data_IF_654950974537
#
_entry.id   IF_654950974537
#
_cell.length_a   1.000
_cell.length_b   1.000
_cell.length_c   1.000
_cell.angle_alpha   90.00
_cell.angle_beta   90.00
_cell.angle_gamma   90.00
#
_symmetry.space_group_name_H-M   'P 1'
#
loop_
_entity.id
_entity.type
_entity.pdbx_description
1 polymer ?
#
# COMPACT_ATOMS: atom_id res chain seq x y z
N UNK A 1 19.46 -20.19 -30.54
CA UNK A 1 18.84 -20.98 -29.27
C UNK A 1 18.95 -19.62 -28.13
N UNK A 2 18.19 -19.18 -27.52
CA UNK A 2 17.95 -18.44 -26.47
C UNK A 2 17.21 -19.63 -25.32
N UNK A 3 17.67 -19.33 -24.10
CA UNK A 3 16.82 -20.31 -23.20
C UNK A 3 16.53 -18.91 -21.98
N UNK A 4 14.95 -19.30 -22.50
CA UNK A 4 14.29 -18.70 -21.54
C UNK A 4 14.68 -19.36 -20.19
N UNK A 5 15.08 -19.31 -19.73
CA UNK A 5 15.16 -19.57 -18.02
C UNK A 5 14.17 -18.59 -16.97
N UNK A 6 13.27 -19.74 -16.93
CA UNK A 6 11.88 -18.64 -16.30
C UNK A 6 12.59 -18.65 -14.62
N UNK A 7 13.22 -17.35 -14.45
CA UNK A 7 13.31 -16.63 -13.41
C UNK A 7 12.34 -16.96 -12.05
N UNK A 8 12.72 -17.55 -11.49
CA UNK A 8 11.68 -18.07 -10.38
C UNK A 8 11.46 -16.82 -9.51
N UNK A 9 10.57 -15.87 -9.70
CA UNK A 9 10.47 -14.75 -8.71
C UNK A 9 9.61 -15.42 -7.39
N UNK A 10 9.89 -14.44 -6.16
CA UNK A 10 9.26 -14.70 -4.53
C UNK A 10 7.75 -14.73 -4.99
N UNK A 11 7.22 -15.20 -4.33
CA UNK A 11 5.27 -14.58 -4.51
C UNK A 11 5.22 -13.58 -2.99
N UNK A 12 6.80 -13.50 -2.52
CA UNK A 12 6.12 -12.80 -0.93
C UNK A 12 7.71 -12.61 -0.49
N UNK A 13 7.71 -11.01 0.52
CA UNK A 13 9.34 -10.56 0.52
C UNK A 13 9.35 -11.75 2.07
N UNK A 14 8.23 -12.66 2.41
CA UNK A 14 9.20 -13.72 3.04
C UNK A 14 10.14 -14.57 2.57
N UNK A 15 9.16 -14.71 1.29
CA UNK A 15 10.33 -16.47 0.19
C UNK A 15 11.33 -15.28 -0.35
N UNK A 16 11.18 -14.11 -0.43
CA UNK A 16 12.36 -13.41 -0.94
C UNK A 16 13.82 -13.52 0.08
N UNK A 17 12.93 -12.94 1.43
CA UNK A 17 14.13 -13.23 2.40
C UNK A 17 14.64 -14.43 2.54
N UNK A 18 13.74 -15.55 2.73
CA UNK A 18 14.38 -16.60 3.20
C UNK A 18 14.88 -17.58 2.44
N UNK A 19 14.41 -18.03 0.83
CA UNK A 19 14.43 -18.32 -0.21
C UNK A 19 15.71 -18.01 -1.21
N UNK A 20 15.26 -16.85 -1.07
CA UNK A 20 16.20 -16.22 -2.62
C UNK A 20 17.55 -14.97 -1.60
N UNK A 21 17.40 -14.81 -0.67
CA UNK A 21 18.30 -14.44 -0.19
C UNK A 21 18.38 -12.57 -0.36
N UNK A 22 17.57 -12.26 -1.10
CA UNK A 22 17.56 -10.72 -1.61
C UNK A 22 17.59 -9.90 -0.65
N UNK A 23 18.48 -8.21 -1.05
CA UNK A 23 18.34 -7.86 0.21
C UNK A 23 16.86 -6.94 -0.13
N UNK A 24 16.64 -6.12 0.98
CA UNK A 24 15.43 -4.94 1.63
C UNK A 24 15.65 -3.99 0.63
N UNK A 25 14.09 -3.78 0.34
CA UNK A 25 14.42 -2.86 -0.90
C UNK A 25 13.40 -2.98 -1.49
N UNK A 26 12.78 -2.55 -2.76
CA UNK A 26 11.71 -2.65 -3.89
C UNK A 26 12.56 -3.92 -4.48
N UNK A 27 11.02 -4.79 -4.13
CA UNK A 27 11.15 -6.19 -4.63
C UNK A 27 9.91 -6.66 -6.00
N UNK A 28 10.74 -6.97 -6.83
CA UNK A 28 8.86 -7.65 -7.55
C UNK A 28 8.26 -9.10 -7.14
N UNK A 29 7.50 -8.96 -7.01
CA UNK A 29 6.80 -10.46 -6.58
C UNK A 29 5.80 -10.90 -7.55
N UNK A 30 5.72 -12.30 -8.06
CA UNK A 30 4.80 -13.16 -8.46
C UNK A 30 3.31 -13.57 -7.74
N UNK A 31 2.88 -12.59 -6.61
CA UNK A 31 1.59 -12.87 -5.75
C UNK A 31 0.81 -14.21 -6.17
N UNK A 32 0.37 -14.07 -7.70
CA UNK A 32 -0.78 -14.71 -8.00
C UNK A 32 -0.03 -15.82 -8.91
N UNK A 33 0.83 -16.28 -9.18
CA UNK A 33 2.01 -17.45 -9.47
C UNK A 33 1.63 -17.19 -11.23
N UNK A 34 1.15 -16.02 -11.78
CA UNK A 34 1.42 -15.94 -12.90
C UNK A 34 1.73 -16.16 -14.47
N UNK A 35 3.26 -15.93 -14.11
CA UNK A 35 4.62 -15.75 -14.88
C UNK A 35 4.13 -16.10 -16.21
N UNK A 36 4.82 -15.45 -17.30
CA UNK A 36 5.75 -13.97 -16.72
C UNK A 36 5.74 -12.45 -16.89
N UNK A 37 4.39 -12.73 -16.79
CA UNK A 37 3.48 -11.37 -16.95
C UNK A 37 3.10 -10.50 -15.65
N UNK A 38 3.75 -9.52 -15.75
CA UNK A 38 2.98 -8.72 -14.21
C UNK A 38 3.47 -8.92 -12.80
N UNK A 39 4.50 -9.11 -12.90
CA UNK A 39 5.18 -9.20 -10.65
C UNK A 39 4.84 -8.18 -10.41
N UNK A 40 4.32 -7.67 -9.02
CA UNK A 40 3.52 -6.39 -8.34
C UNK A 40 4.87 -6.54 -7.30
N UNK A 41 5.22 -4.66 -7.56
CA UNK A 41 6.57 -3.76 -6.89
C UNK A 41 6.22 -3.98 -5.40
N UNK A 42 6.42 -4.37 -4.58
CA UNK A 42 6.16 -4.59 -2.97
C UNK A 42 7.97 -3.85 -2.34
N UNK A 43 7.86 -3.27 -1.25
CA UNK A 43 9.23 -3.09 -0.88
C UNK A 43 9.46 -4.02 0.48
N UNK A 44 10.05 -4.84 0.64
CA UNK A 44 10.64 -5.98 1.34
C UNK A 44 11.25 -5.25 2.36
N UNK A 45 11.08 -5.86 3.54
CA UNK A 45 12.43 -5.31 4.69
C UNK A 45 12.24 -6.64 5.63
N UNK A 46 13.08 -7.53 5.29
CA UNK A 46 13.49 -8.70 6.47
C UNK A 46 12.49 -9.23 6.22
N UNK A 47 11.53 -9.88 5.52
CA UNK A 47 10.76 -10.62 5.19
C UNK A 47 8.72 -9.87 5.47
N UNK A 48 9.11 -8.93 6.18
CA UNK A 48 7.81 -7.71 6.41
C UNK A 48 7.23 -6.97 4.12
N UNK A 49 6.31 -7.71 3.76
CA UNK A 49 5.97 -6.97 2.88
C UNK A 49 4.89 -5.58 2.28
N UNK A 50 5.73 -4.56 2.63
CA UNK A 50 5.01 -3.07 2.22
C UNK A 50 4.11 -3.09 0.58
N UNK A 51 3.19 -3.13 0.82
CA UNK A 51 2.68 -2.61 -0.08
C UNK A 51 2.06 -1.40 -0.98
N UNK A 52 2.88 -0.34 -1.89
CA UNK A 52 2.52 1.26 -1.40
C UNK A 52 1.52 1.49 -2.46
N UNK A 53 1.06 2.80 -2.55
CA UNK A 53 -0.51 3.22 -2.78
C UNK A 53 -0.21 4.41 -3.36
N UNK A 54 -0.90 5.05 -4.04
CA UNK A 54 -0.97 6.30 -4.69
C UNK A 54 -1.31 7.65 -4.06
N UNK A 55 -2.28 7.36 -3.10
CA UNK A 55 -2.99 8.79 -2.44
C UNK A 55 -1.14 9.54 -1.92
N UNK A 56 -1.19 10.52 -2.01
CA UNK A 56 -0.02 11.75 -1.91
C UNK A 56 -0.26 12.16 -0.60
N UNK A 57 0.99 12.03 -0.06
CA UNK A 57 1.22 12.98 1.77
C UNK A 57 0.89 13.77 1.63
N UNK A 58 -0.20 14.12 2.78
CA UNK A 58 -0.92 15.64 2.69
C UNK A 58 -1.98 15.90 2.28
N UNK A 59 -2.83 14.83 1.99
CA UNK A 59 -3.58 14.86 0.36
C UNK A 59 -4.80 15.75 1.60
N UNK A 60 -5.31 16.88 0.99
CA UNK A 60 -6.37 17.75 1.42
C UNK A 60 -7.68 16.90 1.49
N UNK A 61 -8.19 16.67 2.35
CA UNK A 61 -9.05 16.03 3.27
C UNK A 61 -10.15 17.04 3.27
N UNK A 62 -10.13 18.55 4.14
CA UNK A 62 -10.97 19.40 4.05
C UNK A 62 -10.29 20.48 3.77
N UNK A 63 -10.99 21.70 2.99
CA UNK A 63 -10.80 23.14 2.91
C UNK A 63 -11.95 23.96 3.59
N UNK A 64 -11.23 25.25 3.43
CA UNK A 64 -12.45 25.87 4.18
C UNK A 64 -12.88 26.75 2.29
N UNK A 65 -12.41 26.39 1.67
CA UNK A 65 -13.78 26.37 0.44
C UNK A 65 -14.01 25.45 -0.19
N UNK A 66 -13.83 24.29 0.15
CA UNK A 66 -14.95 23.38 -0.11
C UNK A 66 -15.09 22.57 0.99
N UNK A 67 -16.84 22.47 1.40
CA UNK A 67 -17.23 21.59 2.56
C UNK A 67 -18.04 20.43 2.68
N UNK A 68 -18.25 19.94 1.02
CA UNK A 68 -18.79 18.83 0.40
C UNK A 68 -17.48 17.25 1.10
N UNK A 69 -18.18 16.40 1.10
CA UNK A 69 -17.88 15.43 1.80
C UNK A 69 -16.62 15.11 1.10
N UNK A 70 -15.50 14.92 1.27
CA UNK A 70 -14.33 14.10 0.51
C UNK A 70 -14.67 12.57 0.06
N UNK A 71 -14.33 12.30 -0.45
CA UNK A 71 -14.11 10.65 -1.30
C UNK A 71 -12.93 10.51 -1.62
N UNK A 72 -11.75 9.59 -1.47
CA UNK A 72 -10.95 9.55 -1.89
C UNK A 72 -10.67 7.66 -2.32
N UNK A 73 -10.15 7.68 -3.50
CA UNK A 73 -10.72 6.19 -4.23
C UNK A 73 -8.60 6.44 -3.99
N UNK A 74 -7.86 5.05 -3.42
CA UNK A 74 -6.94 4.94 -3.37
C UNK A 74 -6.61 3.46 -4.18
N UNK A 75 -5.74 3.30 -4.98
CA UNK A 75 -5.03 2.58 -5.46
C UNK A 75 -3.49 1.77 -5.27
N UNK A 76 -3.72 0.66 -5.14
CA UNK A 76 -2.54 0.10 -4.80
C UNK A 76 -1.55 -0.37 -6.17
N UNK A 77 -1.49 0.56 -7.02
CA UNK A 77 -0.91 0.29 -8.78
C UNK A 77 -0.75 -1.14 -8.89
N UNK A 78 -0.05 -1.91 -8.46
CA UNK A 78 0.65 -3.47 -9.43
C UNK A 78 -0.73 -4.23 -8.26
N UNK A 79 -0.76 -4.15 -8.03
CA UNK A 79 -2.09 -4.99 -7.22
C UNK A 79 -3.33 -4.94 -7.13
N UNK A 80 -3.87 -5.96 -7.92
CA UNK A 80 -5.59 -5.99 -7.91
C UNK A 80 -5.98 -6.89 -6.08
N UNK A 81 -6.89 -7.04 -6.62
CA UNK A 81 -7.85 -6.77 -5.08
C UNK A 81 -7.76 -8.61 -4.82
N UNK A 82 -7.86 -9.79 -6.30
CA UNK A 82 -6.99 -10.91 -5.60
C UNK A 82 -5.65 -10.96 -5.35
N UNK A 83 -4.76 -10.00 -5.49
CA UNK A 83 -3.06 -10.12 -5.18
C UNK A 83 -3.44 -9.82 -4.21
N UNK A 84 -4.11 -8.48 -3.38
CA UNK A 84 -4.09 -8.23 -2.00
C UNK A 84 -5.03 -9.76 -1.19
N UNK A 85 -5.30 -10.00 -1.43
CA UNK A 85 -5.95 -11.31 -0.99
C UNK A 85 -5.52 -12.47 -0.63
N UNK A 86 -4.54 -12.69 -1.84
CA UNK A 86 -3.68 -13.25 -1.14
C UNK A 86 -2.50 -13.28 -0.13
N UNK A 87 -2.07 -12.15 -0.63
CA UNK A 87 -0.88 -11.54 0.36
C UNK A 87 -1.69 -11.57 1.84
N UNK A 88 -2.84 -11.36 1.98
CA UNK A 88 -3.52 -10.69 3.68
C UNK A 88 -3.72 -12.69 3.76
N UNK A 89 -3.77 -13.67 3.27
CA UNK A 89 -4.88 -14.58 3.59
C UNK A 89 -2.72 -15.85 3.74
N UNK A 90 -1.62 -14.85 3.07
CA UNK A 90 -0.59 -15.84 3.43
C UNK A 90 0.39 -14.89 4.68
N UNK A 91 -0.46 -14.02 5.00
CA UNK A 91 0.21 -13.39 6.12
C UNK A 91 -0.15 -13.33 7.52
N UNK A 92 0.72 -13.43 8.13
CA UNK A 92 -0.11 -13.81 10.06
C UNK A 92 -0.54 -12.55 10.30
N UNK A 93 -0.41 -10.96 9.70
CA UNK A 93 -0.94 -9.89 9.92
C UNK A 93 -0.78 -9.11 8.87
N UNK A 94 -2.04 -8.49 8.94
CA UNK A 94 -1.92 -7.17 8.20
C UNK A 94 -2.25 -5.80 8.71
N UNK A 95 -1.50 -4.85 8.46
CA UNK A 95 -1.56 -3.54 9.24
C UNK A 95 -1.59 -2.12 7.90
N UNK A 96 -2.56 -1.36 8.51
CA UNK A 96 -2.37 0.34 7.51
C UNK A 96 -2.58 1.09 8.55
N UNK A 97 -1.60 2.58 8.44
CA UNK A 97 -1.84 3.62 9.21
C UNK A 97 -2.53 4.80 8.17
N UNK A 98 -3.43 5.17 9.11
CA UNK A 98 -4.09 6.75 8.32
C UNK A 98 -3.70 7.37 9.52
N UNK A 99 -3.16 8.62 9.00
CA UNK A 99 -2.94 9.94 10.10
C UNK A 99 -3.84 11.25 9.44
N UNK A 100 -4.68 11.70 10.24
CA UNK A 100 -5.32 12.76 10.01
C UNK A 100 -4.78 14.03 10.29
N UNK A 101 -4.50 14.90 10.03
CA UNK A 101 -3.76 15.98 10.75
C UNK A 101 -4.73 17.02 10.74
N UNK A 102 -5.54 17.75 11.69
CA UNK A 102 -6.09 18.60 11.61
C UNK A 102 -6.42 20.29 12.15
N UNK A 103 -6.71 20.90 11.50
CA UNK A 103 -6.59 22.26 12.36
C UNK A 103 -8.26 22.46 12.14
N UNK A 104 -8.77 22.81 13.27
CA UNK A 104 -10.31 23.33 13.45
C UNK A 104 -11.02 22.70 12.51
N UNK A 105 -10.53 21.28 11.98
CA UNK A 105 -10.91 20.22 10.79
C UNK A 105 -11.62 18.62 11.67
N UNK A 106 -12.14 18.91 12.52
CA UNK A 106 -12.81 17.67 13.47
C UNK A 106 -13.51 16.98 12.41
N UNK A 107 -13.03 15.32 12.88
CA UNK A 107 -13.44 14.11 12.15
C UNK A 107 -15.27 13.78 11.93
N UNK A 108 -15.74 15.20 13.18
CA UNK A 108 -17.42 15.01 13.21
C UNK A 108 -17.66 14.29 14.74
N UNK A 109 -16.21 14.05 15.29
CA UNK A 109 -16.93 13.88 17.21
C UNK A 109 -17.26 15.01 17.80
N UNK A 110 -17.33 15.82 17.60
CA UNK A 110 -17.84 17.43 18.08
C UNK A 110 -18.13 18.58 16.92
N UNK A 111 -19.30 18.92 17.13
CA UNK A 111 -19.33 20.09 16.09
C UNK A 111 -19.11 21.46 16.89
N UNK A 112 -18.17 22.33 16.05
CA UNK A 112 -18.13 24.10 16.15
C UNK A 112 -17.05 24.54 15.24
N UNK A 113 -16.97 25.66 14.14
CA UNK A 113 -16.44 26.20 13.09
C UNK A 113 -15.40 26.96 14.03
N UNK A 114 -14.07 27.74 13.02
CA UNK A 114 -14.00 28.04 11.80
C UNK A 114 -12.63 27.57 11.14
N UNK A 115 -12.70 27.51 9.81
CA UNK A 115 -11.18 27.24 8.80
C UNK A 115 -10.95 25.76 9.27
N UNK A 116 -11.83 24.73 7.98
CA UNK A 116 -11.24 23.63 8.25
C UNK A 116 -10.28 23.20 7.38
N UNK A 117 -8.87 23.06 7.85
CA UNK A 117 -8.00 22.50 7.02
C UNK A 117 -7.38 21.07 7.55
N UNK A 118 -7.45 20.14 6.86
CA UNK A 118 -7.46 18.35 7.19
C UNK A 118 -6.88 18.27 6.24
N UNK A 119 -5.43 17.45 6.62
CA UNK A 119 -4.65 17.11 5.90
C UNK A 119 -4.78 15.59 5.84
N UNK A 120 -4.29 14.13 4.59
CA UNK A 120 -4.39 13.17 5.23
C UNK A 120 -3.48 12.49 4.57
N UNK A 121 -2.61 11.28 5.73
CA UNK A 121 -1.35 10.64 5.22
C UNK A 121 -2.09 9.09 5.48
N UNK A 122 -1.29 8.64 4.49
CA UNK A 122 -1.58 6.95 4.86
C UNK A 122 -0.11 6.37 4.00
N UNK A 123 -0.14 5.24 5.17
CA UNK A 123 0.96 3.96 5.04
C UNK A 123 0.78 3.19 3.82
N UNK A 124 2.04 2.65 3.57
CA UNK A 124 1.95 1.44 2.39
C UNK A 124 0.67 0.51 3.55
N UNK A 125 0.25 -1.03 3.12
CA UNK A 125 -0.04 -2.17 3.72
C UNK A 125 0.85 -2.66 4.01
N UNK A 126 1.47 -3.16 5.51
CA UNK A 126 2.08 -3.88 5.97
C UNK A 126 1.77 -5.13 6.47
N UNK A 127 2.25 -6.52 5.55
CA UNK A 127 2.09 -7.56 5.89
C UNK A 127 3.44 -8.77 6.32
#
# INVERSE_FOLDING_TARGET
MRAFFAVLQPRTCAEANTFYDLPSGPTQLDVDGSRPSFGSVAVCNNGITTVPHDMPNGTVARSSEDTTHAMFIISYRDFTSEKLARLITNSGSCRQFVQYDCNNAALGLSALNPIKLGSMWLSGIVL
#
